data_IF_812485311418
#
_entry.id   IF_812485311418
#
_cell.length_a   1.000
_cell.length_b   1.000
_cell.length_c   1.000
_cell.angle_alpha   90.00
_cell.angle_beta   90.00
_cell.angle_gamma   90.00
#
_symmetry.space_group_name_H-M   'P 1'
#
loop_
_entity.id
_entity.type
_entity.pdbx_description
1 polymer ?
#
# COMPACT_ATOMS: atom_id res chain seq x y z
N UNK A 1 8.28 -30.24 24.90
CA UNK A 1 8.86 -29.34 24.36
C UNK A 1 9.04 -29.41 22.61
N UNK A 2 9.14 -30.96 22.17
CA UNK A 2 9.13 -30.87 20.03
C UNK A 2 7.77 -30.62 19.85
N UNK A 3 6.51 -30.37 20.22
CA UNK A 3 5.31 -30.29 19.84
C UNK A 3 5.08 -28.65 19.48
N UNK A 4 5.28 -28.26 20.00
CA UNK A 4 5.48 -26.45 20.71
C UNK A 4 6.73 -26.08 19.12
N UNK A 5 7.36 -26.39 19.47
CA UNK A 5 8.55 -26.17 18.10
C UNK A 5 8.24 -26.06 16.75
N UNK A 6 7.22 -27.75 17.03
CA UNK A 6 7.15 -28.00 15.44
C UNK A 6 5.62 -27.44 14.92
N UNK A 7 5.15 -26.86 15.87
CA UNK A 7 3.66 -26.03 15.90
C UNK A 7 4.31 -24.59 15.44
N UNK A 8 5.44 -24.25 15.89
CA UNK A 8 5.95 -22.50 15.99
C UNK A 8 6.63 -22.70 14.30
N UNK A 9 7.51 -23.96 14.16
CA UNK A 9 7.96 -23.80 12.96
C UNK A 9 6.34 -24.30 11.45
N UNK A 10 5.91 -24.94 11.70
CA UNK A 10 4.77 -25.39 10.97
C UNK A 10 3.97 -23.42 10.58
N UNK A 11 3.55 -22.99 11.63
CA UNK A 11 3.10 -21.74 11.54
C UNK A 11 3.73 -20.95 11.04
N UNK A 12 4.84 -21.06 11.11
CA UNK A 12 6.13 -19.76 9.99
C UNK A 12 6.27 -20.00 8.31
N UNK A 13 6.18 -21.54 8.59
CA UNK A 13 6.02 -22.07 7.12
C UNK A 13 4.74 -21.45 6.48
N UNK A 14 4.06 -21.76 7.05
CA UNK A 14 2.54 -21.23 6.16
C UNK A 14 2.51 -19.98 6.43
N UNK A 15 2.34 -19.05 7.16
CA UNK A 15 2.49 -17.21 7.42
C UNK A 15 3.48 -16.97 6.14
N UNK A 16 4.54 -17.45 6.07
CA UNK A 16 5.63 -17.46 5.12
C UNK A 16 5.06 -17.42 3.87
N UNK A 17 4.47 -18.59 3.34
CA UNK A 17 3.74 -18.30 1.84
C UNK A 17 2.73 -17.47 2.11
N UNK A 18 1.55 -17.42 3.11
CA UNK A 18 0.82 -16.84 3.16
C UNK A 18 0.88 -15.15 3.12
N UNK A 19 1.78 -14.57 3.64
CA UNK A 19 2.73 -13.55 3.99
C UNK A 19 3.17 -13.18 2.37
N UNK A 20 3.70 -14.03 2.12
CA UNK A 20 4.18 -14.08 -0.10
C UNK A 20 2.90 -13.86 -0.51
N UNK A 21 1.94 -15.04 -0.80
CA UNK A 21 0.71 -14.15 -1.28
C UNK A 21 0.15 -12.83 -1.05
N UNK A 22 0.38 -12.29 0.01
CA UNK A 22 -0.57 -11.12 0.58
C UNK A 22 0.29 -10.10 -0.52
N UNK A 23 2.17 -10.24 -0.12
CA UNK A 23 2.92 -8.99 -0.54
C UNK A 23 3.07 -8.78 -2.25
N UNK A 24 2.70 -10.34 -2.89
CA UNK A 24 2.40 -10.41 -4.18
C UNK A 24 0.73 -9.38 -4.56
N UNK A 25 0.17 -9.82 -4.03
CA UNK A 25 -1.35 -9.31 -4.68
C UNK A 25 -1.32 -7.86 -4.34
N UNK A 26 -0.57 -7.31 -3.35
CA UNK A 26 -0.39 -5.41 -2.59
C UNK A 26 0.85 -4.94 -4.10
N UNK A 27 1.63 -5.83 -4.21
CA UNK A 27 2.61 -5.20 -5.47
C UNK A 27 1.69 -4.90 -6.60
N UNK A 28 0.71 -6.23 -7.03
CA UNK A 28 0.63 -5.82 -8.34
C UNK A 28 -1.00 -4.72 -8.48
N UNK A 29 -1.48 -3.74 -7.09
CA UNK A 29 -2.07 -3.05 -7.04
C UNK A 29 -0.84 -1.76 -7.31
N UNK A 30 -0.18 -1.93 -7.14
CA UNK A 30 0.69 -0.86 -7.25
C UNK A 30 1.37 -0.88 -9.12
N UNK A 31 2.01 -2.04 -9.70
CA UNK A 31 2.37 -2.11 -10.54
C UNK A 31 1.50 -2.25 -11.97
N UNK A 32 0.24 -2.59 -12.00
CA UNK A 32 -0.79 -2.75 -12.80
C UNK A 32 -2.22 -1.94 -12.07
N UNK A 33 -1.81 -0.78 -11.76
CA UNK A 33 -2.96 0.37 -11.10
C UNK A 33 -4.25 -0.06 -12.14
N UNK A 34 -4.09 -0.04 -13.49
CA UNK A 34 -4.69 0.24 -14.36
C UNK A 34 -5.91 -1.09 -14.04
N UNK A 35 -5.10 -2.35 -14.54
CA UNK A 35 -5.91 -3.78 -14.66
C UNK A 35 -6.43 -3.92 -13.25
N UNK A 36 -5.71 -3.24 -12.05
CA UNK A 36 -6.32 -3.11 -10.99
C UNK A 36 -7.67 -2.48 -10.54
N UNK A 37 -7.99 -1.26 -10.61
CA UNK A 37 -9.02 -0.35 -10.81
C UNK A 37 -10.21 -0.98 -11.74
N UNK A 38 -9.69 -2.07 -12.53
CA UNK A 38 -10.92 -2.02 -13.92
C UNK A 38 -11.41 -3.58 -13.35
N UNK A 39 -10.90 -4.13 -12.35
CA UNK A 39 -10.62 -5.74 -11.99
C UNK A 39 -10.83 -6.35 -10.45
N UNK A 40 -10.74 -5.06 -9.92
CA UNK A 40 -11.03 -5.36 -8.23
C UNK A 40 -12.35 -5.02 -7.92
N UNK A 41 -12.89 -6.17 -7.13
CA UNK A 41 -14.39 -6.01 -6.14
C UNK A 41 -13.84 -5.04 -5.22
N UNK A 42 -15.16 -4.88 -4.53
CA UNK A 42 -14.67 -4.67 -3.09
C UNK A 42 -15.16 -6.03 -1.96
N UNK A 43 -15.28 -6.76 -3.16
CA UNK A 43 -15.34 -8.22 -1.70
C UNK A 43 -13.52 -8.66 -2.03
N UNK A 44 -13.36 -8.94 -3.43
CA UNK A 44 -11.71 -8.93 -3.41
C UNK A 44 -10.75 -7.92 -2.74
N UNK A 45 -11.23 -6.55 -2.65
CA UNK A 45 -10.18 -5.43 -1.87
C UNK A 45 -10.23 -6.00 -0.41
N UNK A 46 -11.16 -6.72 0.07
CA UNK A 46 -12.22 -6.81 1.58
C UNK A 46 -11.25 -8.03 1.88
N UNK A 47 -10.68 -9.12 1.00
CA UNK A 47 -9.92 -10.40 1.09
C UNK A 47 -8.76 -10.31 1.23
N UNK A 48 -7.89 -8.98 0.45
CA UNK A 48 -6.73 -8.54 0.32
C UNK A 48 -6.70 -7.97 1.92
N UNK A 49 -7.47 -6.80 2.56
CA UNK A 49 -7.25 -6.14 3.46
C UNK A 49 -7.21 -7.31 4.81
N UNK A 50 -8.26 -8.38 4.78
CA UNK A 50 -7.98 -9.54 5.82
C UNK A 50 -6.96 -10.38 5.81
N UNK A 51 -6.44 -10.95 5.05
CA UNK A 51 -5.07 -11.19 4.86
C UNK A 51 -3.81 -10.33 5.39
N UNK A 52 -4.10 -8.77 5.18
CA UNK A 52 -3.29 -7.98 6.47
C UNK A 52 -3.14 -8.26 7.50
N UNK A 53 -4.60 -8.59 8.07
CA UNK A 53 -4.94 -8.79 9.44
C UNK A 53 -4.36 -10.19 10.13
N UNK A 54 -4.41 -11.06 8.97
CA UNK A 54 -3.74 -12.31 9.47
C UNK A 54 -2.63 -12.76 9.68
N UNK A 55 -1.88 -11.87 8.47
CA UNK A 55 -0.29 -12.11 8.51
C UNK A 55 0.46 -10.97 8.59
N UNK A 56 -0.06 -9.81 8.27
CA UNK A 56 0.80 -8.73 8.20
C UNK A 56 1.28 -7.93 9.94
N UNK A 57 2.39 -7.54 9.91
CA UNK A 57 3.11 -7.00 11.69
C UNK A 57 1.85 -5.50 11.68
N UNK A 58 1.51 -5.01 13.08
CA UNK A 58 0.79 -3.81 13.67
C UNK A 58 0.92 -3.01 12.60
N UNK A 59 2.83 -2.41 12.35
CA UNK A 59 3.08 -1.76 11.43
C UNK A 59 2.18 -1.52 9.91
N UNK A 60 2.07 -3.00 8.94
CA UNK A 60 1.55 -2.87 8.07
C UNK A 60 0.02 -2.77 8.17
N UNK A 61 -1.18 -3.31 9.10
CA UNK A 61 -2.20 -2.94 9.26
C UNK A 61 -2.57 -1.62 9.63
N UNK A 62 -1.67 -1.23 10.25
CA UNK A 62 -2.00 0.70 10.49
C UNK A 62 -2.05 0.90 9.55
N UNK A 63 -0.94 0.95 8.59
CA UNK A 63 -0.86 1.41 6.98
C UNK A 63 -1.94 1.75 6.39
N UNK A 64 -2.47 -0.37 6.00
CA UNK A 64 -3.24 -0.58 5.35
C UNK A 64 -4.87 -0.18 5.60
N UNK A 65 -4.63 0.29 7.11
CA UNK A 65 -5.90 0.87 7.31
C UNK A 65 -6.19 2.53 6.99
N UNK A 66 -5.35 2.84 6.71
CA UNK A 66 -4.99 4.55 6.77
C UNK A 66 -5.27 4.62 4.79
N UNK A 67 -4.77 3.83 4.14
CA UNK A 67 -4.93 3.76 2.32
C UNK A 67 -5.98 3.29 2.34
N UNK A 68 -6.77 2.84 3.30
CA UNK A 68 -8.60 2.21 2.71
C UNK A 68 -9.11 3.42 3.45
N UNK A 69 -8.69 4.04 4.22
CA UNK A 69 -9.04 5.22 4.72
C UNK A 69 -9.48 6.50 3.73
N UNK A 70 -8.52 6.79 3.49
CA UNK A 70 -7.86 7.99 2.29
C UNK A 70 -8.49 7.37 1.23
N UNK A 71 -8.47 6.19 0.75
CA UNK A 71 -9.55 5.61 -0.26
C UNK A 71 -10.74 5.96 -0.73
N UNK A 72 -11.15 5.57 0.42
CA UNK A 72 -12.65 5.87 0.84
C UNK A 72 -13.18 7.68 0.81
N UNK A 73 -12.55 8.36 1.48
CA UNK A 73 -12.75 9.65 1.48
C UNK A 73 -12.14 10.43 -0.11
N UNK A 74 -11.46 9.69 -0.55
CA UNK A 74 -11.38 10.03 -2.29
C UNK A 74 -12.55 9.71 -3.23
N UNK A 75 -13.05 8.07 -3.00
CA UNK A 75 -14.02 7.98 -3.76
C UNK A 75 -15.48 9.29 -3.39
N UNK A 76 -15.39 9.61 -2.36
CA UNK A 76 -16.83 10.40 -1.89
C UNK A 76 -16.72 11.88 -2.18
N UNK A 77 -15.57 12.24 -2.55
CA UNK A 77 -15.63 13.95 -2.91
C UNK A 77 -16.29 13.91 -4.04
N UNK A 78 -17.46 14.84 -4.01
CA UNK A 78 -18.03 15.43 -5.12
C UNK A 78 -16.37 16.68 -5.93
N UNK A 79 -16.79 16.23 -7.15
CA UNK A 79 -16.09 16.65 -8.18
C UNK A 79 -16.11 18.24 -8.56
N UNK A 80 -15.59 19.01 -8.38
CA UNK A 80 -15.63 20.57 -8.54
C UNK A 80 -14.85 20.53 -9.59
N UNK A 81 -14.84 21.75 -10.82
CA UNK A 81 -13.49 22.13 -11.79
C UNK A 81 -12.72 22.64 -11.95
N UNK A 82 -12.06 22.55 -10.15
CA UNK A 82 -11.10 22.98 -10.09
C UNK A 82 -10.15 21.93 -9.30
N UNK A 83 -10.37 20.73 -10.17
CA UNK A 83 -10.40 19.57 -9.46
C UNK A 83 -8.66 19.08 -10.25
N UNK A 84 -8.28 19.35 -11.75
CA UNK A 84 -7.72 18.11 -11.90
C UNK A 84 -6.11 18.38 -11.18
N UNK A 85 -5.49 19.27 -10.67
CA UNK A 85 -4.70 19.16 -10.21
C UNK A 85 -4.54 18.87 -8.29
N UNK A 86 -5.57 18.79 -8.11
CA UNK A 86 -6.14 18.00 -6.33
C UNK A 86 -6.63 16.68 -7.08
N UNK A 87 -6.77 15.99 -8.01
CA UNK A 87 -7.43 14.73 -8.19
C UNK A 87 -5.59 13.98 -8.34
N UNK A 88 -4.98 14.56 -9.10
CA UNK A 88 -3.43 14.31 -9.61
C UNK A 88 -2.92 13.76 -8.14
N UNK A 89 -2.45 14.80 -7.19
CA UNK A 89 -1.90 14.71 -5.99
C UNK A 89 -2.92 14.00 -4.97
N UNK A 90 -4.16 13.71 -5.02
CA UNK A 90 -4.97 13.09 -4.22
C UNK A 90 -4.49 11.66 -4.98
N UNK A 91 -4.75 11.13 -5.83
CA UNK A 91 -3.83 9.85 -6.61
C UNK A 91 -2.63 9.73 -6.33
N UNK A 92 -1.62 10.46 -6.18
CA UNK A 92 -0.19 9.91 -5.57
C UNK A 92 0.24 9.55 -4.35
N UNK A 93 -1.03 10.68 -3.74
CA UNK A 93 -1.38 10.26 -2.03
C UNK A 93 -1.39 9.06 -1.96
N UNK A 94 -2.41 8.27 -2.50
CA UNK A 94 -3.26 7.16 -2.57
C UNK A 94 -2.17 6.21 -2.96
N UNK A 95 -1.34 6.36 -4.11
CA UNK A 95 -0.09 5.37 -4.24
C UNK A 95 1.06 5.04 -3.45
N UNK A 96 1.05 6.19 -2.85
CA UNK A 96 2.92 6.37 -1.65
C UNK A 96 1.98 5.34 -0.59
N UNK A 97 0.19 5.47 -0.19
CA UNK A 97 0.06 4.86 0.98
C UNK A 97 0.27 3.33 0.51
N UNK A 98 -0.24 2.76 -0.84
CA UNK A 98 0.16 1.93 -1.00
C UNK A 98 1.19 1.00 -1.28
N UNK A 99 2.31 2.01 -1.66
CA UNK A 99 3.43 1.39 -1.92
C UNK A 99 4.51 1.31 0.15
N UNK A 100 3.84 2.13 0.74
CA UNK A 100 4.49 2.21 2.00
C UNK A 100 3.28 0.86 2.80
N UNK A 101 2.79 0.64 2.17
CA UNK A 101 2.02 -1.22 2.73
C UNK A 101 2.69 -1.81 1.71
N UNK A 102 2.99 -1.84 0.31
CA UNK A 102 4.09 -3.21 0.07
C UNK A 102 5.84 -2.97 0.29
N UNK A 103 6.17 -1.76 0.87
CA UNK A 103 7.30 -2.20 1.46
C UNK A 103 7.47 -2.65 3.02
N UNK A 104 6.11 -2.28 3.66
CA UNK A 104 5.97 -2.61 5.52
C UNK A 104 5.53 -4.18 4.91
N UNK A 105 5.28 -4.92 4.18
CA UNK A 105 4.85 -6.31 3.55
C UNK A 105 6.11 -6.92 3.10
N UNK A 106 6.95 -6.17 2.75
CA UNK A 106 8.23 -6.74 2.51
C UNK A 106 9.29 -6.82 3.41
N UNK A 107 8.99 -6.10 4.29
CA UNK A 107 9.49 -6.08 5.86
C UNK A 107 9.63 -7.35 6.59
N UNK A 108 7.89 -7.47 6.60
CA UNK A 108 7.27 -8.56 7.56
C UNK A 108 8.24 -10.19 6.42
N UNK A 109 7.76 -10.01 5.29
CA UNK A 109 8.12 -11.19 4.68
C UNK A 109 9.82 -11.65 4.62
N UNK A 110 10.64 -10.51 4.68
CA UNK A 110 11.76 -11.32 4.22
C UNK A 110 13.23 -10.08 5.13
N UNK A 111 12.24 -9.26 6.18
CA UNK A 111 13.33 -8.56 6.83
C UNK A 111 13.91 -7.57 6.10
N UNK A 112 13.82 -7.28 4.96
CA UNK A 112 14.46 -6.40 3.66
C UNK A 112 13.33 -5.17 3.60
N UNK A 113 14.18 -4.15 4.31
CA UNK A 113 13.41 -2.87 3.72
C UNK A 113 13.56 -2.11 2.63
N UNK A 114 12.69 -1.60 1.81
CA UNK A 114 13.69 -0.83 0.56
C UNK A 114 12.51 0.44 0.83
N UNK A 115 12.66 1.18 -0.16
CA UNK A 115 12.39 2.40 -0.08
C UNK A 115 11.25 2.82 -1.24
N UNK A 116 9.92 3.62 -0.79
CA UNK A 116 8.89 3.74 -1.09
C UNK A 116 9.07 4.66 -2.59
N UNK A 117 9.95 5.34 -2.58
CA UNK A 117 10.29 6.57 -3.88
C UNK A 117 10.95 5.24 -4.82
N UNK A 118 11.82 4.22 -4.51
CA UNK A 118 12.35 3.63 -5.48
C UNK A 118 11.00 2.73 -6.36
N UNK A 119 10.43 2.33 -5.54
CA UNK A 119 8.86 1.81 -6.02
C UNK A 119 8.03 2.63 -6.87
N UNK A 120 8.05 3.92 -6.92
CA UNK A 120 7.43 5.32 -7.45
C UNK A 120 8.43 5.13 -8.58
N UNK A 121 9.35 5.36 -8.71
CA UNK A 121 10.15 5.07 -9.99
C UNK A 121 10.06 4.35 -10.80
N UNK A 122 10.11 2.86 -10.44
CA UNK A 122 9.69 1.90 -10.85
C UNK A 122 8.05 1.83 -11.81
N UNK A 123 7.37 2.48 -10.75
CA UNK A 123 6.13 2.39 -11.47
C UNK A 123 5.65 3.70 -12.41
N UNK A 124 6.44 4.82 -12.21
CA UNK A 124 6.01 6.25 -13.13
C UNK A 124 7.49 6.54 -14.19
N UNK A 125 7.06 6.18 -15.29
CA UNK A 125 7.95 6.88 -16.30
C UNK A 125 9.14 7.98 -16.42
N UNK A 126 8.26 9.11 -15.82
CA UNK A 126 8.54 10.23 -16.20
C UNK A 126 9.05 10.94 -14.89
N UNK A 127 9.16 10.98 -13.76
CA UNK A 127 9.85 11.15 -12.42
C UNK A 127 11.44 11.45 -12.85
N UNK A 128 12.00 11.97 -13.54
CA UNK A 128 12.88 12.45 -14.09
C UNK A 128 12.29 14.04 -14.54
N UNK A 129 11.34 14.29 -14.49
CA UNK A 129 10.86 15.70 -15.18
C UNK A 129 10.26 16.73 -13.53
N UNK A 130 11.00 17.79 -13.61
CA UNK A 130 10.83 18.45 -12.00
C UNK A 130 9.37 18.57 -11.70
N UNK A 131 8.18 18.55 -12.48
CA UNK A 131 6.83 18.94 -11.97
C UNK A 131 6.49 17.87 -11.97
N UNK A 132 6.88 16.20 -12.40
CA UNK A 132 6.48 15.13 -12.00
C UNK A 132 7.08 14.87 -10.31
N UNK A 133 8.14 15.86 -10.28
CA UNK A 133 8.83 15.24 -9.22
C UNK A 133 8.55 15.71 -7.84
N UNK A 134 8.17 17.43 -8.43
CA UNK A 134 7.90 18.35 -7.14
C UNK A 134 6.60 17.59 -6.44
N UNK A 135 5.21 16.99 -7.36
CA UNK A 135 4.09 16.40 -7.21
C UNK A 135 4.40 15.21 -6.20
N UNK A 136 5.48 14.55 -6.48
CA UNK A 136 5.46 13.30 -5.84
C UNK A 136 6.44 13.18 -4.61
N UNK A 137 7.31 14.68 -4.06
CA UNK A 137 7.29 14.86 -3.37
C UNK A 137 6.51 15.97 -2.05
N UNK A 138 5.56 16.25 -2.35
CA UNK A 138 4.13 16.74 -2.26
C UNK A 138 3.38 15.64 -1.66
N UNK A 139 3.08 14.24 -2.49
CA UNK A 139 2.48 13.32 -2.22
C UNK A 139 3.11 12.45 -0.71
N UNK A 140 4.72 12.02 -1.19
CA UNK A 140 5.21 11.74 -0.08
C UNK A 140 4.95 12.53 1.07
N UNK A 141 5.06 13.96 1.52
CA UNK A 141 5.06 14.66 2.66
C UNK A 141 3.41 14.45 3.12
N UNK A 142 2.56 14.44 2.40
CA UNK A 142 1.58 14.02 2.68
C UNK A 142 0.99 12.71 3.36
N UNK A 143 1.21 11.84 2.63
CA UNK A 143 1.55 10.38 2.92
C UNK A 143 1.84 10.30 4.12
N UNK A 144 3.04 10.56 4.15
CA UNK A 144 3.97 10.36 5.69
C UNK A 144 3.02 11.48 6.80
N UNK A 145 2.57 12.45 6.97
CA UNK A 145 1.42 13.31 7.52
C UNK A 145 0.44 12.53 8.11
N UNK A 146 -0.15 11.60 6.85
CA UNK A 146 -1.39 10.78 7.33
C UNK A 146 -1.28 10.07 8.10
N UNK A 147 0.45 8.57 7.39
CA UNK A 147 0.77 7.87 8.90
C UNK A 147 0.96 8.36 10.39
N UNK A 148 1.57 9.27 10.40
CA UNK A 148 1.97 9.63 11.40
C UNK A 148 0.26 10.35 12.47
N UNK A 149 -0.72 10.82 11.77
CA UNK A 149 -1.63 11.78 12.40
C UNK A 149 -2.46 10.91 12.25
N UNK A 150 -2.72 10.65 11.36
CA UNK A 150 -4.29 9.38 10.43
C UNK A 150 -4.91 10.80 10.14
N UNK A 151 -5.92 9.78 9.44
CA UNK A 151 -6.40 10.95 7.91
C UNK A 151 -7.78 10.97 8.41
N UNK A 152 -7.25 12.81 8.51
CA UNK A 152 -8.03 13.67 9.01
C UNK A 152 -8.98 14.85 7.69
#
# INVERSE_FOLDING_TARGET
MQKKLQIDNFFRQISGVKIEETFDHWSNLLMNTEEFSKSTTVEAMNDMLKKIVMYGSEETVKIASLFQQYNYKYNSAEKNEDSERVEARTMFTLLFLAAETICSLKNDFTGHKINVMDLMRMKLNDTYKKEVYDELVMAEKAARSIIRNGVH
#
